data_IF_743782094984
#
_entry.id   IF_743782094984
#
_cell.length_a   1.000
_cell.length_b   1.000
_cell.length_c   1.000
_cell.angle_alpha   90.00
_cell.angle_beta   90.00
_cell.angle_gamma   90.00
#
_symmetry.space_group_name_H-M   'P 1'
#
loop_
_entity.id
_entity.type
_entity.pdbx_description
1 polymer ?
#
# COMPACT_ATOMS: atom_id res chain seq x y z
N UNK A 1 -14.60 -8.83 -32.15
CA UNK A 1 -16.32 -8.45 -30.66
C UNK A 1 -15.73 -9.66 -29.81
N UNK A 2 -15.28 -11.33 -29.55
CA UNK A 2 -15.12 -11.73 -28.44
C UNK A 2 -13.95 -11.29 -27.77
N UNK A 3 -12.80 -10.67 -28.55
CA UNK A 3 -11.62 -10.36 -27.79
C UNK A 3 -11.91 -9.00 -27.12
N UNK A 4 -12.82 -8.51 -27.09
CA UNK A 4 -12.67 -7.15 -26.63
C UNK A 4 -13.73 -7.43 -25.33
N UNK A 5 -15.32 -8.43 -25.41
CA UNK A 5 -15.80 -8.69 -24.14
C UNK A 5 -14.95 -9.80 -23.41
N UNK A 6 -13.94 -10.95 -23.37
CA UNK A 6 -12.77 -11.09 -22.79
C UNK A 6 -11.88 -10.08 -21.97
N UNK A 7 -11.92 -9.25 -22.75
CA UNK A 7 -10.60 -7.96 -22.18
C UNK A 7 -11.57 -7.24 -21.05
N UNK A 8 -13.02 -7.35 -21.42
CA UNK A 8 -13.87 -6.21 -20.30
C UNK A 8 -14.36 -7.03 -19.09
N UNK A 9 -14.55 -8.05 -19.50
CA UNK A 9 -14.94 -8.96 -17.62
C UNK A 9 -13.76 -9.42 -17.14
N UNK A 10 -12.09 -9.72 -17.46
CA UNK A 10 -10.98 -9.39 -16.75
C UNK A 10 -10.86 -7.98 -16.51
N UNK A 11 -11.22 -6.74 -17.02
CA UNK A 11 -11.02 -5.94 -16.19
C UNK A 11 -11.80 -5.73 -15.37
N UNK A 12 -13.00 -5.89 -15.28
CA UNK A 12 -14.09 -5.65 -14.29
C UNK A 12 -13.68 -6.80 -13.02
N UNK A 13 -13.54 -7.83 -13.15
CA UNK A 13 -12.75 -9.07 -11.96
C UNK A 13 -11.36 -8.05 -11.56
N UNK A 14 -10.87 -7.87 -12.29
CA UNK A 14 -9.62 -6.92 -11.71
C UNK A 14 -10.26 -5.39 -10.80
N UNK A 15 -10.75 -5.01 -11.08
CA UNK A 15 -11.02 -3.82 -10.01
C UNK A 15 -12.08 -4.23 -9.15
N UNK A 16 -12.51 -5.28 -9.30
CA UNK A 16 -13.54 -5.81 -8.26
C UNK A 16 -12.62 -6.41 -7.42
N UNK A 17 -11.59 -7.54 -7.66
CA UNK A 17 -10.58 -7.66 -6.63
C UNK A 17 -9.89 -6.39 -6.34
N UNK A 18 -9.68 -5.75 -6.57
CA UNK A 18 -8.89 -4.50 -6.21
C UNK A 18 -9.51 -3.91 -5.17
N UNK A 19 -11.02 -3.66 -5.35
CA UNK A 19 -12.18 -2.85 -4.11
C UNK A 19 -12.11 -3.54 -3.09
N UNK A 20 -12.32 -5.14 -3.49
CA UNK A 20 -11.96 -6.29 -2.18
C UNK A 20 -10.87 -5.95 -1.41
N UNK A 21 -9.69 -5.71 -1.85
CA UNK A 21 -8.50 -5.96 -1.09
C UNK A 21 -8.05 -4.46 -0.64
N UNK A 22 -8.85 -3.41 -1.25
CA UNK A 22 -8.63 -1.67 -0.29
C UNK A 22 -9.67 -1.85 0.58
N UNK A 23 -10.70 -2.82 0.93
CA UNK A 23 -11.31 -2.79 2.13
C UNK A 23 -10.94 -3.59 3.16
N UNK A 24 -10.39 -4.55 2.70
CA UNK A 24 -9.85 -5.90 3.64
C UNK A 24 -8.32 -5.00 4.21
N UNK A 25 -7.78 -4.12 3.50
CA UNK A 25 -6.63 -2.69 4.02
C UNK A 25 -7.30 -1.99 4.75
N UNK A 26 -8.13 -1.51 4.74
CA UNK A 26 -8.92 -0.27 5.89
C UNK A 26 -9.49 -0.90 6.76
N UNK A 27 -10.07 -2.44 6.89
CA UNK A 27 -10.30 -2.94 8.11
C UNK A 27 -9.30 -3.30 8.72
N UNK A 28 -8.50 -3.94 8.75
CA UNK A 28 -6.74 -3.95 9.09
C UNK A 28 -6.41 -2.47 9.50
N UNK A 29 -6.41 -1.77 8.96
CA UNK A 29 -6.19 -0.39 9.80
C UNK A 29 -6.92 0.47 10.75
N UNK A 30 -8.08 -0.23 10.75
CA UNK A 30 -8.91 -0.17 12.08
C UNK A 30 -9.01 -1.38 13.19
N UNK A 31 -8.61 -1.70 12.58
CA UNK A 31 -8.25 -3.21 14.04
C UNK A 31 -7.04 -2.65 14.65
N UNK A 32 -5.43 -2.19 13.66
CA UNK A 32 -4.70 -2.00 14.37
C UNK A 32 -4.32 -0.66 14.99
N UNK A 33 -6.09 0.28 14.85
CA UNK A 33 -5.93 1.78 15.43
C UNK A 33 -6.69 1.22 16.60
N UNK A 34 -7.54 0.12 16.58
CA UNK A 34 -8.44 -0.19 17.86
C UNK A 34 -7.34 -0.72 18.97
N UNK A 35 -6.41 -1.26 18.80
CA UNK A 35 -5.06 -2.41 19.45
C UNK A 35 -4.37 -1.66 19.64
N UNK A 36 -4.06 -0.47 19.21
CA UNK A 36 -2.69 0.53 19.42
C UNK A 36 -2.76 1.16 20.61
N UNK A 37 -3.77 1.38 21.29
CA UNK A 37 -4.12 1.91 22.79
C UNK A 37 -3.40 0.52 23.62
N UNK A 38 -3.23 -0.30 23.55
CA UNK A 38 -2.86 -1.87 24.57
C UNK A 38 -1.76 -2.76 23.87
N UNK A 39 -1.17 -2.90 22.66
CA UNK A 39 0.04 -2.98 22.10
C UNK A 39 0.80 -2.10 21.46
N UNK A 40 2.46 -2.21 21.78
CA UNK A 40 3.19 -1.24 21.27
C UNK A 40 3.14 -1.76 19.33
N UNK A 41 3.41 -0.69 19.11
CA UNK A 41 3.26 -0.40 17.27
C UNK A 41 4.27 -1.30 16.60
N UNK A 42 5.38 -2.07 17.52
CA UNK A 42 6.20 -2.61 16.71
C UNK A 42 5.86 -4.18 17.35
N UNK A 43 5.25 -4.53 18.28
CA UNK A 43 4.41 -5.65 18.33
C UNK A 43 3.34 -6.32 17.16
N UNK A 44 2.51 -5.11 17.00
CA UNK A 44 1.46 -4.96 15.77
C UNK A 44 2.19 -5.18 14.45
N UNK A 45 3.32 -4.88 14.28
CA UNK A 45 3.70 -5.11 12.95
C UNK A 45 4.44 -6.20 13.06
N UNK A 46 5.26 -6.67 13.84
CA UNK A 46 5.85 -7.91 14.05
C UNK A 46 4.39 -9.04 13.78
N UNK A 47 3.45 -9.13 14.41
CA UNK A 47 2.86 -10.27 14.23
C UNK A 47 2.19 -10.20 13.31
N UNK A 48 1.64 -8.90 12.46
CA UNK A 48 1.30 -8.87 11.35
C UNK A 48 2.26 -9.28 9.95
N UNK A 49 3.38 -9.65 10.37
CA UNK A 49 4.35 -9.95 9.08
C UNK A 49 4.63 -11.57 9.37
N UNK A 50 4.56 -12.34 10.76
CA UNK A 50 4.86 -13.33 11.03
C UNK A 50 3.71 -13.87 10.40
N UNK A 51 2.41 -13.57 11.01
CA UNK A 51 1.18 -14.15 10.45
C UNK A 51 0.97 -14.31 8.95
N UNK A 52 1.46 -13.26 8.00
CA UNK A 52 1.84 -12.98 6.42
C UNK A 52 2.42 -13.93 5.85
N UNK A 53 3.45 -14.90 6.46
CA UNK A 53 4.24 -15.75 6.17
C UNK A 53 3.53 -17.16 5.75
N UNK A 54 2.39 -17.12 6.49
CA UNK A 54 2.06 -18.49 6.48
C UNK A 54 1.01 -19.04 5.08
N UNK A 55 0.33 -17.59 4.41
CA UNK A 55 0.03 -17.91 3.54
C UNK A 55 0.87 -17.93 2.08
N UNK A 56 2.26 -17.18 2.52
CA UNK A 56 2.97 -17.04 1.51
C UNK A 56 3.77 -18.51 1.39
N UNK A 57 3.91 -18.88 2.28
CA UNK A 57 4.13 -20.63 2.39
C UNK A 57 3.19 -21.72 1.29
N UNK A 58 2.56 -21.31 1.93
CA UNK A 58 1.16 -22.32 1.34
C UNK A 58 1.17 -22.20 -0.06
N UNK A 59 0.70 -20.70 -0.60
CA UNK A 59 1.08 -20.07 -1.91
C UNK A 59 2.24 -21.21 -2.69
N UNK A 60 3.42 -20.84 -2.22
CA UNK A 60 4.68 -21.36 -2.81
C UNK A 60 4.79 -22.92 -2.68
N UNK A 61 3.96 -23.72 -1.45
CA UNK A 61 3.52 -24.92 -2.00
C UNK A 61 2.80 -25.61 -3.00
N UNK A 62 1.72 -24.59 -3.13
CA UNK A 62 0.56 -25.08 -4.16
C UNK A 62 1.11 -24.61 -5.42
N UNK A 63 1.88 -23.92 -5.66
CA UNK A 63 2.38 -23.36 -7.42
C UNK A 63 3.86 -24.24 -8.08
N UNK A 64 4.14 -25.07 -6.96
CA UNK A 64 5.04 -26.13 -6.72
C UNK A 64 6.45 -24.72 -7.05
N UNK A 65 6.69 -23.62 -7.32
CA UNK A 65 8.02 -22.67 -7.58
C UNK A 65 8.73 -22.46 -6.43
N UNK A 66 9.15 -23.63 -5.46
CA UNK A 66 9.52 -23.74 -4.46
C UNK A 66 11.07 -23.91 -5.09
N UNK A 67 11.44 -24.88 -5.57
CA UNK A 67 12.37 -25.40 -6.21
C UNK A 67 13.36 -24.41 -6.87
N UNK A 68 12.59 -23.53 -7.88
CA UNK A 68 13.11 -22.77 -8.99
C UNK A 68 13.70 -21.21 -7.59
N UNK A 69 12.99 -20.69 -6.94
CA UNK A 69 13.84 -20.13 -6.01
C UNK A 69 14.92 -19.92 -5.29
N UNK A 70 14.91 -21.57 -5.03
CA UNK A 70 16.21 -21.63 -4.18
C UNK A 70 17.09 -21.45 -4.94
N UNK A 71 17.08 -22.19 -6.75
CA UNK A 71 18.37 -22.06 -7.40
C UNK A 71 18.82 -20.84 -7.88
N UNK A 72 18.18 -19.80 -8.17
CA UNK A 72 18.54 -18.04 -8.50
C UNK A 72 18.91 -17.43 -7.37
N UNK A 73 19.33 -17.73 -6.22
CA UNK A 73 19.61 -16.64 -4.88
C UNK A 73 20.89 -16.45 -5.35
N UNK A 74 21.24 -15.02 -5.93
CA UNK A 74 22.50 -14.53 -5.72
C UNK A 74 22.45 -13.72 -4.77
N UNK A 75 23.70 -13.20 -4.22
CA UNK A 75 24.07 -12.35 -3.02
C UNK A 75 23.72 -11.19 -3.04
N UNK A 76 23.21 -10.69 -4.56
CA UNK A 76 23.04 -9.36 -4.96
C UNK A 76 21.58 -9.18 -4.47
N UNK A 77 20.51 -10.04 -4.89
CA UNK A 77 19.20 -10.33 -5.07
C UNK A 77 18.56 -10.66 -3.66
N UNK A 78 19.48 -11.20 -2.75
CA UNK A 78 19.25 -11.42 -1.30
C UNK A 78 19.34 -9.84 -0.52
N UNK A 79 20.68 -9.30 -1.46
CA UNK A 79 20.82 -7.70 -0.58
C UNK A 79 19.78 -6.85 -0.79
N UNK A 80 19.18 -6.64 -1.91
CA UNK A 80 18.67 -6.14 -2.79
C UNK A 80 16.92 -6.76 -1.46
N UNK A 81 16.47 -7.69 -2.03
CA UNK A 81 15.41 -7.89 -1.19
C UNK A 81 15.52 -7.52 0.55
N UNK A 82 16.60 -7.39 1.45
CA UNK A 82 16.53 -7.37 2.53
C UNK A 82 16.55 -6.04 2.16
N UNK A 83 17.13 -4.94 1.53
CA UNK A 83 16.74 -3.27 1.63
C UNK A 83 15.60 -3.06 1.30
N UNK A 84 14.91 -3.84 0.68
CA UNK A 84 13.48 -3.61 0.01
C UNK A 84 12.69 -3.71 1.02
N UNK A 85 13.18 -4.79 2.11
CA UNK A 85 12.24 -5.40 3.31
C UNK A 85 12.20 -4.19 4.51
N UNK A 86 13.49 -4.01 4.95
CA UNK A 86 14.17 -3.17 5.70
C UNK A 86 13.11 -1.79 5.52
N UNK A 87 12.88 -0.97 4.57
CA UNK A 87 12.08 0.11 3.87
C UNK A 87 10.55 0.22 4.22
N UNK A 88 10.08 -1.41 3.32
CA UNK A 88 8.98 -1.69 3.50
C UNK A 88 8.43 -1.85 5.42
N UNK A 89 9.19 -1.86 5.79
CA UNK A 89 9.17 -2.44 7.66
C UNK A 89 9.24 -0.91 8.20
N UNK A 90 9.90 -0.26 7.41
CA UNK A 90 9.81 1.09 8.59
C UNK A 90 9.13 2.54 7.83
N UNK A 91 7.97 2.15 6.79
CA UNK A 91 7.17 2.41 6.06
C UNK A 91 5.67 2.19 6.81
N UNK A 92 5.71 0.71 7.52
CA UNK A 92 4.78 0.54 8.07
C UNK A 92 4.82 0.64 9.51
N UNK A 93 5.58 0.76 9.64
CA UNK A 93 5.95 1.56 11.51
C UNK A 93 5.60 3.08 12.04
N UNK A 94 5.80 3.54 10.66
CA UNK A 94 5.59 5.41 10.44
C UNK A 94 4.05 5.59 10.19
N UNK A 95 3.74 4.55 9.41
CA UNK A 95 1.84 4.51 9.50
C UNK A 95 1.21 4.13 10.19
N UNK A 96 1.25 3.24 11.18
CA UNK A 96 1.01 3.16 12.80
C UNK A 96 1.01 3.84 13.76
N UNK A 97 2.54 4.54 13.81
CA UNK A 97 2.42 5.86 14.74
C UNK A 97 1.33 7.23 14.03
N UNK A 98 0.77 6.91 12.88
CA UNK A 98 0.55 8.24 12.13
C UNK A 98 -1.09 7.27 12.67
N UNK A 99 -1.85 7.03 12.75
CA UNK A 99 -2.90 6.29 12.51
C UNK A 99 -3.05 5.90 14.10
N UNK A 100 -2.23 5.84 14.95
CA UNK A 100 -2.44 5.97 16.72
C UNK A 100 -2.76 7.19 16.83
N UNK A 101 -1.53 8.16 16.40
CA UNK A 101 -2.12 9.92 17.12
C UNK A 101 -2.30 10.81 15.78
N UNK A 102 -3.46 10.14 15.18
CA UNK A 102 -4.46 11.12 14.15
C UNK A 102 -5.59 10.23 14.25
N UNK A 103 -6.33 11.28 13.40
CA UNK A 103 -7.58 10.38 12.78
C UNK A 103 -7.45 9.54 11.95
N UNK A 104 -7.99 8.29 11.85
CA UNK A 104 -7.60 7.14 10.67
C UNK A 104 -8.44 7.42 9.44
N UNK A 105 -9.36 8.26 9.19
CA UNK A 105 -9.30 8.97 7.64
C UNK A 105 -8.45 9.61 7.28
N UNK A 106 -7.81 10.63 8.41
CA UNK A 106 -6.79 11.29 7.88
C UNK A 106 -5.58 10.58 7.49
N UNK A 107 -5.24 9.72 8.29
CA UNK A 107 -4.08 8.90 7.68
C UNK A 107 -4.06 8.27 6.74
N UNK A 108 -5.19 7.13 6.82
CA UNK A 108 -5.62 7.10 5.53
C UNK A 108 -5.70 7.33 3.76
N UNK A 109 -6.35 8.82 4.28
CA UNK A 109 -6.39 9.52 2.97
C UNK A 109 -4.78 10.13 2.66
N UNK A 110 -4.34 10.58 3.83
CA UNK A 110 -2.62 11.01 3.10
C UNK A 110 -2.12 9.62 2.66
N UNK A 111 -2.23 8.36 2.80
CA UNK A 111 -1.59 7.55 2.45
C UNK A 111 -1.69 7.29 0.37
N UNK A 112 -3.29 7.93 0.73
CA UNK A 112 -3.43 8.21 -1.14
C UNK A 112 -2.11 9.03 -1.76
N UNK A 113 -1.96 10.46 -1.37
CA UNK A 113 -1.29 10.98 -1.80
C UNK A 113 -0.02 10.22 -2.42
N UNK A 114 0.25 9.00 -1.94
CA UNK A 114 1.35 8.60 -2.21
C UNK A 114 1.20 8.22 -4.03
N UNK A 115 0.06 7.91 -4.23
CA UNK A 115 -0.47 7.46 -5.85
C UNK A 115 -0.20 8.64 -6.17
N UNK A 116 -0.26 9.67 -6.06
CA UNK A 116 0.32 10.93 -6.53
C UNK A 116 1.86 11.33 -7.09
N UNK A 117 2.24 10.85 -6.13
CA UNK A 117 3.98 11.19 -6.10
C UNK A 117 4.52 10.04 -6.75
N UNK A 118 3.89 8.80 -6.59
CA UNK A 118 4.02 7.58 -8.13
C UNK A 118 3.57 8.00 -9.11
N UNK A 119 2.79 8.45 -9.98
CA UNK A 119 2.69 9.08 -11.22
C UNK A 119 3.87 9.90 -11.69
N UNK A 120 4.16 11.01 -10.65
CA UNK A 120 5.05 11.94 -10.87
C UNK A 120 6.52 11.37 -11.15
N UNK A 121 6.83 10.53 -10.63
CA UNK A 121 8.05 9.86 -10.37
C UNK A 121 8.35 8.58 -11.43
N UNK A 122 7.08 8.27 -11.60
CA UNK A 122 7.11 7.34 -13.31
C UNK A 122 7.28 7.93 -14.42
N UNK A 123 6.90 9.50 -14.64
CA UNK A 123 7.28 10.47 -15.43
C UNK A 123 8.94 10.75 -15.48
N UNK A 124 9.48 11.02 -14.36
CA UNK A 124 10.92 11.50 -14.26
C UNK A 124 11.67 10.15 -14.02
N UNK A 125 12.13 9.09 -13.97
CA UNK A 125 12.58 8.13 -13.88
C UNK A 125 12.57 6.60 -15.12
N UNK A 126 10.76 6.87 -15.51
CA UNK A 126 10.30 5.92 -16.58
C UNK A 126 10.32 6.29 -18.13
N UNK A 127 10.34 7.41 -17.86
CA UNK A 127 9.57 8.12 -19.24
C UNK A 127 8.81 8.03 -19.39
N UNK A 128 7.64 7.68 -18.43
CA UNK A 128 6.22 7.07 -18.87
C UNK A 128 5.19 8.45 -19.16
N UNK A 129 5.00 8.31 -21.00
CA UNK A 129 3.89 8.92 -21.09
C UNK A 129 2.50 8.71 -20.66
N UNK A 130 2.26 9.45 -19.68
CA UNK A 130 0.78 9.67 -19.01
C UNK A 130 0.18 10.38 -19.70
N UNK A 131 -1.12 9.77 -20.27
CA UNK A 131 -2.36 10.80 -20.64
C UNK A 131 -3.13 11.35 -20.30
N UNK A 132 -3.62 12.18 -20.42
CA UNK A 132 -4.54 12.99 -19.94
C UNK A 132 -6.08 12.89 -18.64
N UNK A 133 -6.33 11.77 -19.21
CA UNK A 133 -7.25 10.91 -18.23
C UNK A 133 -6.65 10.19 -17.33
N UNK A 134 -4.83 10.24 -17.06
CA UNK A 134 -4.58 9.63 -15.81
C UNK A 134 -4.05 11.06 -14.73
N UNK A 135 -3.68 11.86 -15.76
CA UNK A 135 -3.32 13.01 -15.01
C UNK A 135 -4.55 14.03 -14.17
N UNK A 136 -6.05 13.89 -15.36
CA UNK A 136 -7.65 14.54 -14.26
C UNK A 136 -7.54 13.65 -13.00
N UNK A 137 -7.54 12.41 -13.11
CA UNK A 137 -8.32 10.85 -12.06
C UNK A 137 -6.84 11.11 -11.30
N UNK A 138 -5.62 11.88 -11.14
CA UNK A 138 -4.77 12.09 -9.64
C UNK A 138 -4.86 13.57 -9.47
N UNK A 139 -5.66 14.39 -9.83
CA UNK A 139 -5.36 16.12 -9.44
C UNK A 139 -6.50 15.81 -8.88
N UNK A 140 -8.15 15.26 -9.44
CA UNK A 140 -9.33 15.00 -8.80
C UNK A 140 -8.87 14.66 -7.38
N UNK A 141 -8.20 13.64 -7.38
CA UNK A 141 -7.83 12.49 -6.03
C UNK A 141 -7.21 13.63 -5.51
N UNK A 142 -6.07 14.48 -5.58
CA UNK A 142 -5.68 15.13 -4.70
C UNK A 142 -6.17 16.41 -4.43
N UNK A 143 -7.16 16.39 -5.11
CA UNK A 143 -8.47 17.73 -4.36
C UNK A 143 -9.27 17.13 -3.44
N UNK A 144 -9.85 15.52 -3.86
CA UNK A 144 -10.46 15.24 -2.63
C UNK A 144 -9.60 14.81 -1.37
N UNK A 145 -8.53 14.91 -1.38
CA UNK A 145 -7.40 14.75 -0.34
C UNK A 145 -7.21 16.33 0.22
N UNK A 146 -6.99 17.42 -0.19
CA UNK A 146 -6.93 18.55 0.55
C UNK A 146 -7.90 18.55 1.42
N UNK A 147 -9.04 18.59 0.06
CA UNK A 147 -10.86 18.74 1.05
C UNK A 147 -10.93 17.91 2.46
N UNK A 148 -10.36 16.79 2.35
CA UNK A 148 -10.81 16.03 4.03
C UNK A 148 -9.62 16.62 4.73
N UNK A 149 -8.54 17.02 4.69
CA UNK A 149 -7.75 17.29 5.37
C UNK A 149 -7.86 18.81 6.57
N UNK A 150 -8.94 19.60 5.31
CA UNK A 150 -8.96 20.63 6.10
C UNK A 150 -7.78 21.58 6.38
N UNK A 151 -7.02 22.19 5.82
CA UNK A 151 -5.63 22.44 5.97
C UNK A 151 -5.72 23.81 7.06
N UNK A 152 -6.83 24.40 7.66
CA UNK A 152 -6.98 25.47 8.69
C UNK A 152 -7.18 24.69 9.59
N UNK A 153 -7.59 23.14 10.14
CA UNK A 153 -8.38 22.94 11.56
C UNK A 153 -6.85 22.67 11.70
N UNK A 154 -6.94 22.48 13.37
CA UNK A 154 -5.83 21.78 14.42
C UNK A 154 -5.52 20.52 13.93
N UNK A 155 -5.66 19.58 12.97
CA UNK A 155 -5.54 18.81 12.38
C UNK A 155 -4.13 18.53 11.89
N UNK A 156 -3.62 19.46 11.48
CA UNK A 156 -2.43 19.95 10.68
C UNK A 156 -1.51 19.64 11.87
N UNK A 157 -0.91 18.39 12.17
CA UNK A 157 -0.26 17.66 13.14
C UNK A 157 1.23 17.48 12.98
N UNK A 158 2.49 17.33 13.59
CA UNK A 158 3.60 16.89 12.84
C UNK A 158 3.86 15.26 12.47
N UNK A 159 1.87 14.50 12.80
CA UNK A 159 2.10 13.38 11.96
C UNK A 159 1.67 12.72 10.65
N UNK A 160 1.00 14.27 10.25
CA UNK A 160 0.66 13.93 8.85
C UNK A 160 1.74 14.14 7.99
N UNK A 161 3.04 14.17 8.35
CA UNK A 161 4.35 13.94 7.70
C UNK A 161 4.26 12.49 7.44
N UNK A 162 4.25 11.49 8.06
CA UNK A 162 4.74 10.63 8.39
C UNK A 162 3.87 9.09 7.49
N UNK A 163 2.73 9.55 6.89
CA UNK A 163 2.23 8.41 5.71
C UNK A 163 3.03 8.40 4.50
#
# INVERSE_FOLDING_TARGET
MINFIYNQKNTFLAISAMVIGVIFIDIHGLIVKYLGGEYSTIQLALFRNTFAIIPLILLLIYNKESSDLFKNLNKKFILFCFIRGSCFLAINILYYIAINNMEFATASTLTFSSTFFIVILSIFFLGDRVGIYRWSAVIIGFVGVVMIMKPNSSIFSYYSILP
#
